data_IF_900280892866
#
_entry.id   IF_900280892866
#
_cell.length_a   1.000
_cell.length_b   1.000
_cell.length_c   1.000
_cell.angle_alpha   90.00
_cell.angle_beta   90.00
_cell.angle_gamma   90.00
#
_symmetry.space_group_name_H-M   'P 1'
#
loop_
_entity.id
_entity.type
_entity.pdbx_description
1 polymer ?
#
# COMPACT_ATOMS: atom_id res chain seq x y z
N UNK A 1 70.36 -3.58 -17.50
CA UNK A 1 69.40 -2.96 -18.00
C UNK A 1 68.54 -1.78 -17.91
N UNK A 2 69.31 -0.87 -18.63
CA UNK A 2 68.12 0.75 -17.80
C UNK A 2 66.51 0.59 -18.07
N UNK A 3 65.93 0.74 -17.25
CA UNK A 3 64.37 0.70 -17.85
C UNK A 3 64.59 2.49 -18.13
N UNK A 4 64.27 2.57 -19.31
CA UNK A 4 64.14 3.64 -19.98
C UNK A 4 62.91 4.70 -19.48
N UNK A 5 63.09 6.25 -19.40
CA UNK A 5 62.16 7.10 -18.50
C UNK A 5 60.69 7.23 -19.16
N UNK A 6 60.64 7.16 -20.49
CA UNK A 6 59.88 6.98 -21.20
C UNK A 6 58.89 5.16 -20.50
N UNK A 7 59.16 4.53 -20.39
CA UNK A 7 58.97 2.98 -19.57
C UNK A 7 58.35 3.21 -18.48
N UNK A 8 59.09 4.14 -17.61
CA UNK A 8 58.85 4.94 -16.45
C UNK A 8 57.05 5.50 -15.97
N UNK A 9 56.71 6.59 -16.78
CA UNK A 9 56.14 7.24 -17.28
C UNK A 9 54.95 6.81 -17.96
N UNK A 10 55.24 5.89 -18.32
CA UNK A 10 53.93 4.65 -19.20
C UNK A 10 53.46 4.18 -18.09
N UNK A 11 54.17 3.36 -17.31
CA UNK A 11 54.30 2.44 -16.26
C UNK A 11 53.00 3.90 -14.96
N UNK A 12 53.58 4.77 -14.57
CA UNK A 12 52.98 5.49 -13.75
C UNK A 12 51.18 5.90 -13.97
N UNK A 13 51.16 6.39 -15.76
CA UNK A 13 49.98 6.44 -16.03
C UNK A 13 49.15 5.45 -16.28
N UNK A 14 49.43 4.04 -16.73
CA UNK A 14 48.40 2.85 -16.81
C UNK A 14 48.44 2.89 -15.41
N UNK A 15 49.31 2.61 -14.35
CA UNK A 15 48.80 2.46 -12.99
C UNK A 15 47.94 3.38 -12.30
N UNK A 16 48.23 4.90 -12.42
CA UNK A 16 47.17 6.31 -12.35
C UNK A 16 45.74 5.48 -12.90
N UNK A 17 45.56 4.89 -14.41
CA UNK A 17 44.34 5.47 -15.13
C UNK A 17 43.69 3.65 -14.25
N UNK A 18 44.51 2.98 -13.76
CA UNK A 18 43.60 1.92 -13.19
C UNK A 18 43.25 1.91 -11.92
N UNK A 19 43.73 2.70 -11.31
CA UNK A 19 43.32 3.31 -9.73
C UNK A 19 42.31 4.02 -9.80
N UNK A 20 41.94 5.07 -10.84
CA UNK A 20 41.28 6.03 -11.44
C UNK A 20 40.22 4.90 -11.38
N UNK A 21 39.92 4.07 -12.97
CA UNK A 21 39.16 2.82 -13.07
C UNK A 21 38.56 2.43 -11.95
N UNK A 22 39.35 1.81 -11.21
CA UNK A 22 38.84 1.33 -9.66
C UNK A 22 38.04 1.97 -8.79
N UNK A 23 38.90 3.08 -8.37
CA UNK A 23 38.35 4.27 -7.77
C UNK A 23 36.16 4.82 -8.49
N UNK A 24 36.55 4.55 -9.66
CA UNK A 24 35.12 4.83 -10.49
C UNK A 24 34.42 3.77 -10.43
N UNK A 25 34.88 2.54 -10.39
CA UNK A 25 33.85 1.26 -10.17
C UNK A 25 33.50 1.61 -8.81
N UNK A 26 34.47 1.12 -7.90
CA UNK A 26 34.00 1.48 -6.29
C UNK A 26 33.09 2.30 -6.09
N UNK A 27 33.40 4.03 -6.41
CA UNK A 27 32.39 5.00 -6.43
C UNK A 27 31.02 4.77 -7.30
N UNK A 28 31.51 3.92 -8.48
CA UNK A 28 29.92 3.81 -8.95
C UNK A 28 29.15 2.45 -8.00
N UNK A 29 30.03 1.57 -7.02
CA UNK A 29 29.16 0.40 -6.90
C UNK A 29 28.46 0.89 -5.51
N UNK A 30 29.74 1.52 -4.52
CA UNK A 30 29.62 1.82 -3.15
C UNK A 30 29.18 3.27 -2.66
N UNK A 31 29.53 4.50 -4.06
CA UNK A 31 29.18 5.37 -3.81
C UNK A 31 27.89 5.98 -3.68
N UNK A 32 27.68 7.23 -3.03
CA UNK A 32 25.95 7.67 -2.56
C UNK A 32 25.25 7.89 -3.94
N UNK A 33 24.73 6.65 -4.62
CA UNK A 33 24.09 6.70 -5.87
C UNK A 33 22.91 7.62 -5.37
N UNK A 34 22.87 9.32 -5.99
CA UNK A 34 21.75 9.99 -6.27
C UNK A 34 20.62 9.83 -5.46
N UNK A 35 19.71 10.87 -4.95
CA UNK A 35 18.46 11.22 -4.46
C UNK A 35 17.44 10.03 -5.32
N UNK A 36 16.96 9.10 -4.68
CA UNK A 36 16.00 8.59 -5.01
C UNK A 36 15.43 8.95 -6.27
N UNK A 37 15.68 8.29 -7.47
CA UNK A 37 15.00 8.89 -8.77
C UNK A 37 13.35 8.57 -8.95
N UNK A 38 12.36 9.64 -9.24
CA UNK A 38 11.02 9.23 -9.42
C UNK A 38 10.80 8.67 -10.10
N UNK A 39 9.68 8.23 -10.15
CA UNK A 39 9.26 7.07 -10.87
C UNK A 39 7.95 7.27 -10.59
N UNK A 40 7.26 7.38 -12.03
CA UNK A 40 5.48 7.29 -11.98
C UNK A 40 5.16 6.90 -11.26
N UNK A 41 3.98 6.89 -10.51
CA UNK A 41 3.29 6.52 -8.94
C UNK A 41 2.14 5.52 -10.06
N UNK A 42 1.60 5.75 -10.77
CA UNK A 42 1.00 4.32 -11.75
C UNK A 42 1.24 2.93 -11.79
N UNK A 43 2.92 3.34 -12.75
CA UNK A 43 3.80 2.00 -12.94
C UNK A 43 4.00 1.24 -11.39
N UNK A 44 3.91 1.78 -10.28
CA UNK A 44 3.92 0.64 -9.06
C UNK A 44 2.92 0.57 -8.71
N UNK A 45 1.73 1.31 -8.66
CA UNK A 45 0.57 0.73 -8.34
C UNK A 45 0.15 -0.01 -9.30
N UNK A 46 0.46 -0.62 -11.10
CA UNK A 46 -0.14 -1.60 -11.97
C UNK A 46 0.78 -3.02 -11.02
N UNK A 47 2.30 -2.71 -10.60
CA UNK A 47 2.93 -3.51 -9.85
C UNK A 47 2.04 -4.10 -8.74
N UNK A 48 1.73 -3.17 -7.73
CA UNK A 48 1.04 -4.00 -6.77
C UNK A 48 -0.10 -4.25 -7.13
N UNK A 49 -1.34 -4.05 -8.15
CA UNK A 49 -2.00 -4.73 -9.11
C UNK A 49 -2.15 -6.15 -9.62
N UNK A 50 -0.91 -6.04 -9.98
CA UNK A 50 -0.58 -7.41 -10.67
C UNK A 50 0.55 -8.26 -10.37
N UNK A 51 0.90 -8.08 -9.00
CA UNK A 51 2.01 -8.60 -8.05
C UNK A 51 1.51 -10.42 -7.46
N UNK A 52 2.06 -11.35 -7.96
CA UNK A 52 2.37 -13.02 -7.81
C UNK A 52 1.63 -13.43 -6.80
N UNK A 53 2.42 -12.41 -5.55
CA UNK A 53 2.27 -13.05 -4.25
C UNK A 53 1.69 -12.25 -3.25
N UNK A 54 0.68 -12.91 -2.56
CA UNK A 54 -0.08 -12.27 -1.34
C UNK A 54 1.20 -11.82 -0.42
N UNK A 55 0.58 -10.29 0.50
CA UNK A 55 1.45 -10.06 1.51
C UNK A 55 0.82 -10.21 2.45
N UNK A 56 1.26 -11.26 3.54
CA UNK A 56 0.62 -10.80 4.92
C UNK A 56 1.92 -10.02 5.61
N UNK A 57 0.95 -9.12 6.35
CA UNK A 57 1.38 -7.74 7.00
C UNK A 57 1.21 -7.67 8.85
N UNK A 58 2.23 -7.46 9.36
CA UNK A 58 2.09 -7.36 10.76
C UNK A 58 2.11 -6.14 11.03
N UNK A 59 0.92 -5.89 11.81
CA UNK A 59 0.21 -4.41 12.13
C UNK A 59 1.21 -4.44 13.70
N UNK A 60 2.04 -3.15 13.74
CA UNK A 60 2.90 -2.87 15.12
C UNK A 60 2.83 -1.53 15.33
N UNK A 61 2.86 -0.92 16.58
CA UNK A 61 2.92 0.15 16.81
C UNK A 61 4.22 0.34 17.74
N UNK A 62 5.39 0.99 17.33
CA UNK A 62 6.68 0.90 18.09
C UNK A 62 7.02 -0.68 18.40
N UNK A 63 7.15 -1.20 19.65
CA UNK A 63 7.23 -2.52 20.22
C UNK A 63 5.90 -3.22 20.07
N UNK A 64 4.61 -2.48 20.31
CA UNK A 64 3.38 -3.58 20.61
C UNK A 64 3.46 -3.86 18.96
N UNK A 65 2.77 -5.16 19.18
CA UNK A 65 1.73 -6.23 18.03
C UNK A 65 0.16 -6.01 18.39
N UNK A 66 -0.15 -5.08 16.98
CA UNK A 66 -1.40 -4.29 17.04
C UNK A 66 -2.41 -5.70 16.43
N UNK A 67 -1.85 -6.07 15.51
CA UNK A 67 -2.86 -7.10 14.90
C UNK A 67 -2.27 -7.39 13.01
N UNK A 68 -2.92 -8.25 12.04
CA UNK A 68 -2.20 -8.38 10.82
C UNK A 68 -3.34 -7.77 9.70
N UNK A 69 -2.34 -7.53 8.52
CA UNK A 69 -3.44 -7.46 7.30
C UNK A 69 -3.03 -8.38 6.64
N UNK A 70 -3.96 -8.41 5.53
CA UNK A 70 -3.44 -9.58 4.52
C UNK A 70 -3.85 -8.13 3.03
N UNK A 71 -3.13 -8.39 2.10
CA UNK A 71 -2.88 -8.01 0.91
C UNK A 71 -2.62 -8.85 -0.26
N UNK A 72 -4.15 -8.90 -1.06
CA UNK A 72 -4.66 -10.03 -1.49
C UNK A 72 -5.03 -9.58 -3.27
N UNK A 73 -4.03 -8.94 -3.86
CA UNK A 73 -4.03 -8.64 -5.40
C UNK A 73 -4.72 -9.82 -6.07
N UNK A 74 -5.17 -10.14 -6.93
CA UNK A 74 -6.05 -11.14 -7.78
C UNK A 74 -6.48 -10.57 -9.26
N UNK A 75 -5.78 -11.48 -9.98
CA UNK A 75 -6.78 -11.29 -11.59
C UNK A 75 -7.82 -12.11 -12.17
N UNK A 76 -8.95 -11.15 -12.28
CA UNK A 76 -9.76 -11.89 -12.94
C UNK A 76 -10.30 -11.81 -14.18
N UNK A 77 -10.62 -13.55 -14.60
CA UNK A 77 -11.31 -13.91 -15.81
C UNK A 77 -12.77 -13.82 -15.97
N UNK A 78 -12.99 -13.71 -16.71
CA UNK A 78 -14.58 -13.81 -17.53
C UNK A 78 -14.66 -14.68 -18.61
N UNK A 79 -14.77 -16.42 -17.96
CA UNK A 79 -15.60 -16.96 -19.05
C UNK A 79 -16.54 -15.99 -19.75
N UNK A 80 -16.43 -15.67 -21.19
CA UNK A 80 -16.70 -14.87 -22.25
C UNK A 80 -18.63 -15.60 -21.88
N UNK A 81 -19.70 -14.60 -21.35
CA UNK A 81 -20.47 -15.14 -21.31
C UNK A 81 -20.96 -14.61 -22.70
N UNK A 82 -21.12 -15.92 -23.21
CA UNK A 82 -21.90 -15.95 -24.40
C UNK A 82 -22.76 -17.70 -24.99
N UNK A 83 -23.32 -17.77 -24.01
CA UNK A 83 -24.43 -18.67 -24.73
C UNK A 83 -25.03 -19.01 -23.24
N UNK A 84 -26.41 -19.49 -22.88
CA UNK A 84 -27.64 -19.75 -22.42
C UNK A 84 -26.54 -21.06 -21.45
N UNK A 85 -27.92 -20.55 -20.41
CA UNK A 85 -28.02 -21.76 -19.33
C UNK A 85 -28.15 -22.93 -20.47
N UNK A 86 -27.36 -23.94 -20.07
CA UNK A 86 -28.18 -25.43 -19.93
C UNK A 86 -26.87 -26.79 -20.20
N UNK A 87 -26.49 -27.33 -18.63
CA UNK A 87 -25.92 -28.74 -18.83
C UNK A 87 -24.50 -28.51 -18.63
N UNK A 88 -24.19 -29.69 -17.35
CA UNK A 88 -23.12 -30.18 -17.04
C UNK A 88 -22.32 -30.33 -18.70
N UNK A 89 -20.89 -29.60 -18.85
CA UNK A 89 -19.88 -30.31 -19.29
C UNK A 89 -18.39 -29.14 -19.02
N UNK A 90 -17.68 -30.01 -19.01
CA UNK A 90 -16.02 -30.27 -18.26
C UNK A 90 -15.54 -28.36 -18.77
N UNK A 91 -14.88 -27.74 -18.57
CA UNK A 91 -14.41 -26.09 -19.21
C UNK A 91 -13.72 -27.03 -20.19
N UNK A 92 -13.87 -26.44 -21.39
CA UNK A 92 -12.70 -26.97 -22.76
C UNK A 92 -11.76 -26.36 -22.88
N UNK A 93 -11.01 -27.77 -22.50
CA UNK A 93 -9.23 -27.60 -22.22
C UNK A 93 -8.88 -26.85 -23.33
N UNK A 94 -8.32 -25.83 -23.04
CA UNK A 94 -7.46 -24.84 -24.60
C UNK A 94 -7.80 -23.15 -24.87
N UNK A 95 -9.22 -23.31 -23.92
CA UNK A 95 -9.33 -21.94 -24.37
C UNK A 95 -8.54 -20.60 -22.86
N UNK A 96 -7.83 -20.22 -23.52
CA UNK A 96 -6.87 -19.27 -23.04
C UNK A 96 -7.51 -17.85 -22.42
N UNK A 97 -7.93 -18.07 -21.12
CA UNK A 97 -8.78 -16.90 -20.50
C UNK A 97 -8.65 -15.53 -21.22
N UNK A 98 -9.59 -14.74 -21.16
CA UNK A 98 -8.90 -13.11 -21.58
C UNK A 98 -9.49 -12.40 -19.54
N UNK A 99 -8.37 -12.03 -19.60
CA UNK A 99 -7.86 -11.47 -18.28
C UNK A 99 -9.75 -10.22 -18.76
N UNK A 100 -10.41 -9.95 -17.59
CA UNK A 100 -11.15 -9.56 -17.61
C UNK A 100 -11.65 -8.44 -16.67
N UNK A 101 -11.06 -8.19 -15.30
CA UNK A 101 -10.51 -7.70 -14.20
C UNK A 101 -9.63 -7.70 -13.25
N UNK A 102 -9.58 -6.57 -12.72
CA UNK A 102 -8.44 -6.93 -11.60
C UNK A 102 -9.35 -6.81 -10.14
N UNK A 103 -8.58 -7.31 -9.31
CA UNK A 103 -9.15 -7.37 -7.94
C UNK A 103 -7.71 -6.87 -6.64
N UNK A 104 -8.48 -6.05 -5.62
CA UNK A 104 -7.49 -6.12 -4.42
C UNK A 104 -8.19 -6.26 -3.32
N UNK A 105 -8.02 -7.73 -2.65
CA UNK A 105 -8.65 -7.66 -1.34
C UNK A 105 -7.94 -7.35 -0.23
N UNK A 106 -8.28 -6.63 0.84
CA UNK A 106 -7.50 -6.50 1.92
C UNK A 106 -8.37 -6.83 3.07
N UNK A 107 -8.03 -7.90 3.84
CA UNK A 107 -8.70 -8.13 4.81
C UNK A 107 -7.45 -8.20 6.19
N UNK A 108 -8.23 -7.91 7.29
CA UNK A 108 -7.24 -8.20 8.91
C UNK A 108 -8.09 -7.47 9.79
N UNK A 109 -7.40 -7.74 11.00
CA UNK A 109 -7.60 -7.20 12.28
C UNK A 109 -6.86 -6.18 13.28
N UNK A 110 -7.13 -5.60 13.79
CA UNK A 110 -6.35 -4.74 14.98
C UNK A 110 -6.98 -4.48 16.39
N UNK A 111 -5.86 -4.15 17.14
CA UNK A 111 -6.48 -3.31 18.71
C UNK A 111 -5.53 -2.83 18.85
N UNK A 112 -6.25 -1.35 19.02
CA UNK A 112 -5.44 -0.27 18.90
C UNK A 112 -5.28 -0.01 20.90
N UNK A 113 -4.10 0.27 21.34
CA UNK A 113 -4.08 0.80 22.47
C UNK A 113 -4.99 2.05 23.20
N UNK A 114 -5.78 1.66 23.67
CA UNK A 114 -6.79 2.89 24.54
C UNK A 114 -7.91 2.87 23.83
N UNK A 115 -8.26 1.75 22.70
CA UNK A 115 -9.46 1.31 22.24
C UNK A 115 -9.98 -0.22 22.70
N UNK A 116 -11.04 -0.51 23.39
CA UNK A 116 -11.41 -1.75 24.57
C UNK A 116 -12.01 -2.64 23.30
N UNK A 117 -11.90 -2.63 22.25
CA UNK A 117 -12.74 -3.14 21.33
C UNK A 117 -11.35 -3.60 19.54
N UNK A 118 -11.73 -4.97 19.79
CA UNK A 118 -10.89 -5.60 18.19
C UNK A 118 -11.59 -5.27 17.28
N UNK A 119 -11.31 -4.28 16.36
CA UNK A 119 -11.05 -4.10 14.75
C UNK A 119 -11.17 -5.08 13.72
N UNK A 120 -12.07 -5.59 13.30
CA UNK A 120 -12.17 -6.43 11.82
C UNK A 120 -12.03 -5.73 10.97
N UNK A 121 -11.66 -5.86 9.84
CA UNK A 121 -11.79 -4.65 8.45
C UNK A 121 -11.88 -5.72 7.33
N UNK A 122 -12.09 -5.51 6.22
CA UNK A 122 -12.42 -6.21 4.75
C UNK A 122 -12.48 -5.47 4.22
N UNK A 123 -11.51 -4.71 3.35
CA UNK A 123 -12.05 -4.17 1.83
C UNK A 123 -12.12 -4.75 0.45
N UNK A 124 -12.66 -4.14 -0.37
CA UNK A 124 -12.33 -4.97 -1.83
C UNK A 124 -12.64 -4.00 -3.01
N UNK A 125 -11.51 -4.31 -3.98
CA UNK A 125 -11.69 -3.43 -5.07
C UNK A 125 -11.50 -3.71 -6.37
N UNK A 126 -12.46 -3.41 -6.73
CA UNK A 126 -12.81 -4.29 -8.31
C UNK A 126 -12.20 -3.20 -9.21
N UNK A 127 -11.46 -2.98 -10.19
CA UNK A 127 -10.74 -2.77 -11.52
C UNK A 127 -11.01 -3.42 -13.00
N UNK A 128 -11.42 -2.14 -13.61
CA UNK A 128 -11.24 -2.69 -15.21
C UNK A 128 -10.08 -3.04 -16.11
N UNK A 129 -9.84 -3.53 -17.21
CA UNK A 129 -8.24 -3.89 -17.64
C UNK A 129 -7.65 -3.11 -18.12
N UNK A 130 -8.08 -1.47 -17.73
CA UNK A 130 -7.40 -0.27 -17.72
C UNK A 130 -7.22 0.09 -16.39
N UNK A 131 -7.29 -0.27 -15.23
CA UNK A 131 -7.06 -0.26 -13.94
C UNK A 131 -8.19 1.03 -13.92
N UNK A 132 -9.60 1.05 -14.55
CA UNK A 132 -10.48 1.97 -14.39
C UNK A 132 -11.28 1.67 -12.84
N UNK A 133 -11.20 2.24 -11.55
CA UNK A 133 -11.92 1.24 -10.57
C UNK A 133 -13.61 1.22 -11.16
N UNK A 134 -14.23 -0.47 -10.50
CA UNK A 134 -15.73 -0.13 -10.92
C UNK A 134 -16.48 -0.17 -9.26
N UNK A 135 -16.09 -0.67 -8.81
CA UNK A 135 -16.85 -1.25 -7.23
C UNK A 135 -15.62 -1.24 -6.24
N UNK A 136 -15.86 -0.28 -5.27
CA UNK A 136 -15.02 -0.46 -3.72
C UNK A 136 -15.98 -0.66 -2.76
N UNK A 137 -15.81 -1.77 -1.84
CA UNK A 137 -16.58 -2.66 -0.60
C UNK A 137 -15.38 -2.33 0.33
N UNK A 138 -16.28 -1.97 1.68
CA UNK A 138 -15.04 -1.71 2.91
C UNK A 138 -16.52 -2.58 3.98
N UNK A 139 -15.78 -2.96 5.08
CA UNK A 139 -16.61 -3.23 6.24
C UNK A 139 -15.65 -3.79 7.09
N UNK A 140 -16.48 -2.83 8.47
CA UNK A 140 -15.48 -2.67 9.54
C UNK A 140 -16.44 -3.45 10.77
N UNK A 141 -15.87 -4.39 11.25
CA UNK A 141 -16.42 -4.75 12.51
C UNK A 141 -15.77 -4.43 13.77
N UNK A 142 -16.81 -3.46 14.80
CA UNK A 142 -16.15 -3.50 15.80
C UNK A 142 -17.18 -4.10 16.76
N UNK A 143 -17.15 -5.05 17.49
CA UNK A 143 -18.44 -5.29 17.93
C UNK A 143 -18.96 -4.57 19.36
N UNK A 144 -20.20 -4.51 19.54
CA UNK A 144 -21.12 -4.59 18.73
C UNK A 144 -21.36 -4.48 17.57
N UNK A 145 -20.89 -2.89 17.03
CA UNK A 145 -20.87 -1.99 15.98
C UNK A 145 -20.30 -2.82 14.43
N UNK A 146 -21.28 -2.61 13.27
CA UNK A 146 -20.78 -2.84 11.97
C UNK A 146 -20.98 -1.68 10.75
N UNK A 147 -20.15 -1.54 10.56
CA UNK A 147 -19.91 -0.29 9.67
C UNK A 147 -19.84 -1.16 8.23
N UNK A 148 -20.64 -0.89 7.34
CA UNK A 148 -20.35 -0.93 5.66
C UNK A 148 -20.34 0.28 5.10
N UNK A 149 -19.62 0.21 3.91
CA UNK A 149 -19.43 0.83 3.00
C UNK A 149 -19.38 0.09 1.22
N UNK A 150 -20.69 0.76 0.61
CA UNK A 150 -20.40 -0.35 -0.84
C UNK A 150 -20.57 1.78 -1.96
N UNK A 151 -19.38 1.55 -2.83
CA UNK A 151 -19.51 2.06 -4.00
C UNK A 151 -18.96 1.80 -5.06
N UNK A 152 -19.65 2.69 -6.00
CA UNK A 152 -20.11 2.33 -7.76
C UNK A 152 -19.88 3.49 -8.37
N UNK A 153 -18.92 3.12 -8.71
CA UNK A 153 -18.17 4.14 -10.39
C UNK A 153 -18.89 4.86 -10.99
N UNK A 154 -20.12 3.14 -12.00
CA UNK A 154 -20.84 3.52 -12.94
C UNK A 154 -22.36 3.91 -12.67
N UNK A 155 -23.05 3.67 -11.28
CA UNK A 155 -23.66 4.51 -10.69
C UNK A 155 -23.16 5.90 -10.26
N UNK A 156 -21.74 6.21 -9.90
CA UNK A 156 -22.04 6.88 -9.09
C UNK A 156 -22.53 7.53 -7.77
N UNK A 157 -22.74 6.61 -7.08
CA UNK A 157 -23.16 5.95 -5.69
C UNK A 157 -22.48 5.74 -4.77
N UNK A 158 -22.59 6.03 -3.93
CA UNK A 158 -22.03 5.69 -2.20
C UNK A 158 -23.42 4.63 -1.26
N UNK A 159 -23.29 3.49 -0.68
CA UNK A 159 -24.26 3.52 0.27
C UNK A 159 -23.22 2.91 1.22
N UNK A 160 -23.81 3.73 2.77
CA UNK A 160 -23.34 3.40 3.70
C UNK A 160 -24.29 2.44 4.70
N UNK A 161 -24.23 1.67 5.35
CA UNK A 161 -25.12 0.60 5.99
C UNK A 161 -23.98 1.05 7.52
N UNK A 162 -24.67 1.31 8.43
CA UNK A 162 -24.25 1.31 10.14
C UNK A 162 -25.07 0.55 10.82
N UNK A 163 -24.67 -0.40 11.42
CA UNK A 163 -25.66 -0.95 12.48
C UNK A 163 -24.54 -0.69 13.86
N UNK A 164 -25.17 0.35 15.30
CA UNK A 164 -24.19 1.12 15.74
C UNK A 164 -24.99 0.52 17.08
N UNK A 165 -25.07 -0.97 18.05
CA UNK A 165 -25.87 -0.93 18.84
C UNK A 165 -27.22 -0.67 19.24
N UNK A 166 -27.97 -0.73 18.38
CA UNK A 166 -29.67 -0.16 18.21
C UNK A 166 -29.62 0.55 16.91
N UNK A 167 -28.71 1.55 16.97
CA UNK A 167 -29.15 2.74 15.47
C UNK A 167 -28.68 2.29 14.85
N UNK A 168 -29.38 1.85 13.61
CA UNK A 168 -29.31 1.91 12.48
C UNK A 168 -29.37 2.89 11.27
N UNK A 169 -28.16 3.14 10.44
CA UNK A 169 -28.07 4.19 9.80
C UNK A 169 -27.91 3.41 7.88
N UNK A 170 -28.92 3.70 7.16
CA UNK A 170 -28.65 3.15 5.90
C UNK A 170 -28.82 3.97 4.82
N UNK A 171 -28.05 4.69 4.17
CA UNK A 171 -28.23 5.74 3.23
C UNK A 171 -27.24 5.64 2.15
N UNK A 172 -28.00 6.11 0.75
CA UNK A 172 -26.89 5.82 -0.36
C UNK A 172 -27.10 7.85 -0.56
N UNK A 173 -25.58 7.86 -0.91
CA UNK A 173 -24.60 9.15 -1.28
C UNK A 173 -24.33 9.19 -2.83
N UNK A 174 -24.71 10.20 -3.58
CA UNK A 174 -24.11 10.31 -4.43
C UNK A 174 -22.80 11.23 -4.38
N UNK A 175 -21.30 10.60 -5.58
CA UNK A 175 -19.82 11.17 -5.27
C UNK A 175 -20.11 12.85 -5.27
N UNK A 176 -21.07 13.55 -5.94
CA UNK A 176 -21.25 15.21 -6.10
C UNK A 176 -21.10 15.54 -4.21
N UNK A 177 -21.60 14.81 -3.82
CA UNK A 177 -22.25 15.02 -1.95
C UNK A 177 -20.62 15.05 -1.34
N UNK A 178 -19.67 14.35 -1.62
CA UNK A 178 -18.36 14.17 -0.99
C UNK A 178 -17.53 14.91 -1.26
N UNK A 179 -18.20 16.70 -2.39
CA UNK A 179 -17.50 18.04 -2.20
C UNK A 179 -17.85 18.49 -1.00
N UNK A 180 -18.61 18.11 0.19
CA UNK A 180 -19.00 18.86 1.00
C UNK A 180 -18.51 17.24 2.47
N UNK A 181 -17.09 17.51 2.77
CA UNK A 181 -17.07 16.46 3.28
C UNK A 181 -17.35 16.45 4.87
N UNK A 182 -17.66 17.87 5.29
CA UNK A 182 -18.04 18.13 6.71
C UNK A 182 -19.43 18.03 6.92
N UNK A 183 -19.94 18.17 5.68
CA UNK A 183 -22.03 17.40 5.92
C UNK A 183 -21.91 16.00 6.22
N UNK A 184 -20.87 15.80 5.31
CA UNK A 184 -20.76 13.45 5.46
C UNK A 184 -20.56 13.42 6.65
N UNK A 185 -19.47 13.90 7.30
CA UNK A 185 -18.89 13.94 8.58
C UNK A 185 -19.73 14.26 9.35
N UNK A 186 -20.34 15.12 9.62
CA UNK A 186 -22.07 14.76 10.59
C UNK A 186 -23.09 14.26 10.58
N UNK A 187 -23.13 13.32 9.19
CA UNK A 187 -24.27 12.64 8.86
C UNK A 187 -23.77 11.32 9.35
N UNK A 188 -22.46 11.09 9.03
CA UNK A 188 -22.00 9.38 9.52
C UNK A 188 -21.16 9.49 10.84
N UNK A 189 -21.12 10.83 11.20
CA UNK A 189 -19.96 10.82 12.97
C UNK A 189 -20.90 10.86 13.30
N UNK A 190 -21.27 9.44 14.12
CA UNK A 190 -21.95 8.81 15.21
C UNK A 190 -20.15 8.86 16.36
N UNK A 191 -20.61 8.96 18.04
CA UNK A 191 -19.08 9.25 18.73
C UNK A 191 -18.03 8.68 18.35
N UNK A 192 -18.23 7.54 17.78
CA UNK A 192 -17.22 6.52 17.72
C UNK A 192 -15.61 6.92 16.48
N UNK A 193 -16.67 7.54 15.31
CA UNK A 193 -15.44 7.80 14.09
C UNK A 193 -14.14 8.85 14.54
N UNK A 194 -14.98 9.85 15.58
CA UNK A 194 -14.05 10.77 16.30
C UNK A 194 -13.27 10.12 16.74
N UNK A 195 -13.19 9.16 17.60
CA UNK A 195 -12.35 8.41 18.71
C UNK A 195 -11.66 7.25 18.48
N UNK A 196 -12.49 6.67 16.93
CA UNK A 196 -11.16 5.67 16.46
C UNK A 196 -10.57 6.50 15.53
N UNK A 197 -10.33 8.09 14.94
CA UNK A 197 -9.55 8.35 14.09
C UNK A 197 -8.51 9.15 14.92
N UNK A 198 -8.92 9.97 16.45
CA UNK A 198 -8.00 10.34 17.23
C UNK A 198 -7.30 9.23 17.86
N UNK A 199 -7.96 7.71 17.77
CA UNK A 199 -6.70 6.47 18.44
C UNK A 199 -5.87 6.32 17.59
N UNK A 200 -5.64 6.73 15.82
CA UNK A 200 -5.06 6.53 14.92
C UNK A 200 -4.37 7.79 14.97
N UNK A 201 -4.33 8.37 15.83
CA UNK A 201 -3.69 9.97 15.81
C UNK A 201 -4.15 10.88 14.43
N UNK A 202 -5.26 11.02 14.13
CA UNK A 202 -6.10 11.86 13.31
C UNK A 202 -7.00 12.20 13.72
N UNK A 203 -6.66 13.19 14.26
CA UNK A 203 -7.85 14.73 15.01
C UNK A 203 -8.36 14.83 13.81
N UNK A 204 -9.65 14.34 13.13
CA UNK A 204 -11.14 14.64 12.70
C UNK A 204 -11.75 15.78 13.18
N UNK A 205 -11.27 17.15 13.40
CA UNK A 205 -11.76 18.49 13.48
C UNK A 205 -12.12 18.78 12.61
N UNK A 206 -13.73 18.64 12.13
CA UNK A 206 -14.69 19.13 11.35
C UNK A 206 -14.46 20.57 10.63
N UNK A 207 -13.88 21.49 11.91
CA UNK A 207 -13.79 23.06 11.25
C UNK A 207 -13.18 23.16 10.91
N UNK A 208 -11.69 22.34 10.10
CA UNK A 208 -10.79 22.35 9.45
C UNK A 208 -10.46 21.72 7.71
N UNK A 209 -11.53 20.47 7.42
CA UNK A 209 -11.53 19.87 6.54
C UNK A 209 -11.91 20.57 5.36
N UNK A 210 -10.78 20.92 4.10
CA UNK A 210 -10.82 21.63 2.84
C UNK A 210 -11.23 20.35 1.95
N UNK A 211 -11.86 20.30 0.98
CA UNK A 211 -11.17 19.46 -0.45
C UNK A 211 -10.44 18.95 -0.41
N UNK A 212 -9.61 19.89 -0.93
CA UNK A 212 -8.25 20.13 -1.21
C UNK A 212 -7.06 19.57 -0.32
N UNK A 213 -7.79 19.24 1.01
CA UNK A 213 -6.65 18.57 2.06
C UNK A 213 -6.81 16.88 2.03
N UNK A 214 -7.91 16.73 1.57
CA UNK A 214 -8.61 15.17 1.09
C UNK A 214 -7.69 14.72 0.03
N UNK A 215 -7.44 15.36 -0.73
CA UNK A 215 -6.67 15.31 -2.23
C UNK A 215 -5.44 14.14 -1.60
N UNK A 216 -5.17 12.83 -2.22
CA UNK A 216 -4.41 12.20 -2.17
C UNK A 216 -3.48 12.32 -3.37
N UNK A 217 -2.34 13.22 -3.06
CA UNK A 217 -1.04 13.51 -4.43
C UNK A 217 0.05 12.50 -3.89
N UNK A 218 0.11 11.32 -4.60
CA UNK A 218 1.01 10.03 -4.38
C UNK A 218 2.30 10.41 -5.53
N UNK A 219 2.87 10.44 -4.96
CA UNK A 219 5.10 10.43 -5.48
C UNK A 219 5.32 9.06 -5.36
N UNK A 220 5.91 8.35 -6.16
CA UNK A 220 7.09 7.94 -6.29
C UNK A 220 8.63 7.36 -6.64
N UNK A 221 9.02 7.06 -5.47
CA UNK A 221 10.55 7.36 -5.86
C UNK A 221 11.39 5.69 -5.63
N UNK A 222 12.31 5.23 -6.93
CA UNK A 222 13.55 4.36 -5.99
C UNK A 222 14.44 4.79 -4.92
N UNK A 223 13.72 3.80 -4.04
CA UNK A 223 14.44 3.53 -2.58
C UNK A 223 15.09 2.20 -2.41
N UNK A 224 15.93 2.45 -1.15
CA UNK A 224 16.49 0.89 -0.54
C UNK A 224 16.30 0.70 0.47
N UNK A 225 16.19 -0.41 1.35
CA UNK A 225 15.59 -0.77 2.77
C UNK A 225 16.41 -1.87 3.14
N UNK A 226 16.93 -1.54 4.14
CA UNK A 226 17.64 -2.49 4.67
C UNK A 226 17.08 -3.65 4.86
N UNK A 227 17.09 -5.25 5.09
CA UNK A 227 16.64 -6.21 5.57
C UNK A 227 17.63 -7.18 6.13
N UNK A 228 17.67 -6.97 7.45
CA UNK A 228 19.03 -7.37 8.15
C UNK A 228 20.30 -7.28 8.16
N UNK A 229 21.43 -7.83 7.12
CA UNK A 229 22.07 -7.28 6.65
C UNK A 229 22.40 -6.53 5.10
N UNK A 230 21.23 -7.24 4.28
CA UNK A 230 21.33 -7.02 2.78
C UNK A 230 19.98 -5.52 2.73
N UNK A 231 20.53 -4.95 2.06
CA UNK A 231 20.36 -3.75 1.20
C UNK A 231 19.16 -4.07 -0.10
N UNK A 232 18.08 -4.43 0.72
CA UNK A 232 17.13 -4.80 -0.95
C UNK A 232 16.75 -3.23 -2.00
N UNK A 233 16.09 -3.35 -2.94
CA UNK A 233 15.86 -1.82 -3.97
C UNK A 233 14.22 -2.35 -3.36
N UNK A 234 13.90 -1.10 -3.34
CA UNK A 234 12.16 -0.73 -3.38
C UNK A 234 11.99 0.29 -4.24
N UNK A 235 10.80 0.62 -4.27
CA UNK A 235 10.21 1.50 -4.76
C UNK A 235 9.17 2.17 -3.46
N UNK A 236 9.49 3.43 -3.47
CA UNK A 236 8.95 3.99 -2.40
C UNK A 236 7.85 5.07 -2.45
N UNK A 237 6.53 4.61 -2.69
CA UNK A 237 4.97 5.66 -2.36
C UNK A 237 4.86 6.54 -1.32
N UNK A 238 4.78 7.52 -1.53
CA UNK A 238 4.65 8.87 -0.74
C UNK A 238 3.50 9.68 -1.03
N UNK A 239 2.52 9.76 0.24
CA UNK A 239 1.28 11.16 0.07
C UNK A 239 1.28 11.46 1.06
N UNK A 240 0.64 12.88 0.91
CA UNK A 240 0.49 13.78 2.50
C UNK A 240 -1.01 13.82 3.07
N UNK A 241 -1.91 12.81 3.84
CA UNK A 241 -3.22 12.91 4.27
C UNK A 241 -3.78 14.97 5.06
N UNK A 242 -4.27 15.19 4.82
CA UNK A 242 -4.89 16.11 5.68
C UNK A 242 -3.55 17.57 5.64
N UNK A 243 -2.63 17.28 4.96
CA UNK A 243 -1.86 18.11 4.58
C UNK A 243 -0.43 18.14 5.52
N UNK A 244 -0.94 17.13 6.88
CA UNK A 244 0.07 16.63 7.75
C UNK A 244 0.52 15.47 7.96
N UNK A 245 -0.21 14.52 7.54
CA UNK A 245 0.12 13.15 8.06
C UNK A 245 0.39 12.49 6.73
N UNK A 246 1.90 12.36 6.73
CA UNK A 246 2.55 11.47 5.70
C UNK A 246 2.27 9.66 5.78
N UNK A 247 1.68 9.11 4.54
CA UNK A 247 1.70 7.60 4.58
C UNK A 247 2.75 7.34 3.70
N UNK A 248 3.61 6.07 3.71
CA UNK A 248 4.56 5.92 3.07
C UNK A 248 4.42 4.11 2.65
N UNK A 249 4.93 4.04 1.73
CA UNK A 249 4.16 2.17 1.41
C UNK A 249 5.75 2.10 0.59
N UNK A 250 6.17 0.90 1.25
CA UNK A 250 7.66 0.43 0.86
C UNK A 250 7.44 -0.99 0.04
N UNK A 251 7.42 -1.11 -1.94
CA UNK A 251 7.12 -1.60 -2.52
C UNK A 251 8.36 -2.56 -3.08
N UNK A 252 8.44 -3.47 -3.10
CA UNK A 252 9.21 -4.89 -3.90
C UNK A 252 9.30 -4.54 -5.42
N UNK A 253 10.55 -4.59 -6.21
CA UNK A 253 10.16 -4.35 -7.50
C UNK A 253 9.57 -5.09 -8.55
N UNK A 254 9.57 -6.88 -7.63
CA UNK A 254 7.75 -7.73 -7.98
C UNK A 254 6.66 -7.40 -7.62
N UNK A 255 6.11 -6.19 -6.89
CA UNK A 255 5.15 -5.60 -6.79
C UNK A 255 4.39 -5.66 -5.20
N UNK A 256 5.23 -6.96 -4.59
CA UNK A 256 4.65 -6.85 -3.10
C UNK A 256 4.94 -5.70 -2.14
N UNK A 257 3.97 -5.63 -1.23
CA UNK A 257 3.72 -4.46 -0.30
C UNK A 257 4.69 -5.12 1.13
N UNK A 258 6.13 -4.42 1.14
CA UNK A 258 6.84 -5.05 1.79
C UNK A 258 6.45 -4.28 3.49
N UNK A 259 6.53 -2.88 3.20
CA UNK A 259 5.98 -2.07 4.38
C UNK A 259 5.66 -1.11 4.29
N UNK A 260 4.21 -0.66 5.16
CA UNK A 260 3.79 0.45 5.16
C UNK A 260 4.07 1.51 6.41
N UNK A 261 4.20 2.50 6.36
CA UNK A 261 4.13 3.26 7.53
C UNK A 261 3.23 4.26 7.28
N UNK A 262 2.21 4.53 8.14
CA UNK A 262 0.79 5.18 8.70
C UNK A 262 1.57 6.21 9.83
N UNK A 263 0.35 7.09 9.78
CA UNK A 263 0.26 8.02 11.05
C UNK A 263 0.87 7.11 12.48
N UNK A 264 0.89 8.13 13.53
CA UNK A 264 1.10 7.65 14.94
C UNK A 264 2.20 6.18 15.07
N UNK A 265 2.80 6.81 14.31
CA UNK A 265 3.96 5.32 14.59
C UNK A 265 3.50 3.81 14.39
N UNK A 266 2.10 3.76 13.09
CA UNK A 266 1.59 2.51 13.40
C UNK A 266 2.53 2.36 12.11
N UNK A 267 2.99 0.43 12.03
CA UNK A 267 3.97 0.28 10.68
C UNK A 267 3.19 -1.09 10.66
N UNK A 268 3.06 -1.20 9.28
CA UNK A 268 3.10 -2.62 8.65
C UNK A 268 4.37 -3.40 8.09
N UNK A 269 4.47 -4.35 8.32
CA UNK A 269 5.44 -5.08 7.98
C UNK A 269 5.04 -6.13 7.62
N UNK A 270 5.84 -6.39 6.30
CA UNK A 270 5.96 -7.64 5.80
C UNK A 270 6.31 -9.49 6.72
N UNK A 271 5.28 -10.06 7.46
CA UNK A 271 5.66 -11.14 8.10
C UNK A 271 6.69 -12.03 8.19
N UNK A 272 7.46 -12.25 6.93
CA UNK A 272 9.01 -12.73 7.02
C UNK A 272 10.19 -11.40 7.12
N UNK A 273 9.61 -10.19 6.78
CA UNK A 273 10.63 -9.12 7.24
C UNK A 273 10.77 -8.66 8.94
N UNK A 274 9.34 -8.75 9.53
CA UNK A 274 9.14 -8.82 10.93
C UNK A 274 9.93 -9.57 11.95
N UNK A 275 9.98 -10.89 11.54
CA UNK A 275 10.97 -12.34 11.81
C UNK A 275 12.09 -11.61 12.11
N UNK A 276 13.06 -10.77 10.99
CA UNK A 276 14.62 -10.74 11.39
C UNK A 276 14.36 -9.69 11.84
N UNK A 277 13.54 -8.81 12.73
CA UNK A 277 13.62 -7.30 13.61
C UNK A 277 14.22 -8.10 15.05
N UNK A 278 13.10 -8.95 15.07
CA UNK A 278 12.93 -9.58 16.32
C UNK A 278 14.25 -10.43 16.74
N UNK A 279 14.80 -11.37 15.80
CA UNK A 279 16.32 -12.18 15.73
C UNK A 279 17.37 -11.48 16.69
N UNK A 280 17.73 -9.85 16.00
CA UNK A 280 18.19 -8.88 16.35
C UNK A 280 18.39 -8.04 17.78
N UNK A 281 17.07 -8.37 18.14
CA UNK A 281 16.98 -7.88 19.93
C UNK A 281 16.91 -9.18 20.53
N UNK A 282 16.89 -10.40 20.56
CA UNK A 282 17.09 -11.20 21.07
C UNK A 282 18.41 -11.98 21.70
N UNK A 283 19.80 -11.07 21.57
CA UNK A 283 20.64 -10.92 21.36
C UNK A 283 21.85 -10.54 22.11
N UNK A 284 21.28 -9.41 22.48
CA UNK A 284 21.72 -8.17 23.58
C UNK A 284 21.39 -8.50 25.03
#
# INVERSE_FOLDING_TARGET
MSISWGTRVWLLMATGSWLAMMFLLWRSEFGPRRIASSVPPGMVWKKMLTAPDHSTLEIRQGTNHLGYCHWRPDIGQDAVTGARFLDEDDPIEGMVPRLAYYTLDLDGNMTIPGFPTRIRFSAGLKLDTNYAWQTFETRVRLRPDVYELFANASEQKVRVHVDAGGDRFDRTFRFAEFRNPQALLRELGGPMLPAMAGAMGLPLSTNNLSPASLGLRWEARNDSIVVGHNRVRVYRLQTKLLDRYRISLFVSPVGELLRAELPNHIVLVHDQLAGLHNATDEND
#
